data_IF_601099793067
#
_entry.id   IF_601099793067
#
_cell.length_a   1.000
_cell.length_b   1.000
_cell.length_c   1.000
_cell.angle_alpha   90.00
_cell.angle_beta   90.00
_cell.angle_gamma   90.00
#
_symmetry.space_group_name_H-M   'P 1'
#
loop_
_entity.id
_entity.type
_entity.pdbx_description
1 polymer ?
#
# COMPACT_ATOMS: atom_id res chain seq x y z
N UNK A 1 0.23 -10.09 24.36
CA UNK A 1 0.79 -9.37 23.68
C UNK A 1 2.34 -9.55 22.82
N UNK A 2 1.92 -9.10 21.71
CA UNK A 2 2.65 -9.41 20.46
C UNK A 2 3.10 -7.94 19.91
N UNK A 3 4.71 -7.88 20.72
CA UNK A 3 5.13 -6.31 19.85
C UNK A 3 5.95 -7.11 19.20
N UNK A 4 5.52 -7.07 17.24
CA UNK A 4 6.87 -7.88 16.35
C UNK A 4 6.72 -6.41 15.49
N UNK A 5 7.74 -5.17 15.99
CA UNK A 5 8.12 -4.52 15.21
C UNK A 5 8.88 -5.38 14.02
N UNK A 6 8.84 -5.16 12.65
CA UNK A 6 9.61 -5.36 11.49
C UNK A 6 10.82 -4.50 11.27
N UNK A 7 12.01 -5.28 11.44
CA UNK A 7 13.11 -4.74 11.45
C UNK A 7 13.44 -4.81 10.09
N UNK A 8 14.04 -3.96 9.28
CA UNK A 8 14.31 -3.64 8.08
C UNK A 8 15.66 -4.30 7.95
N UNK A 9 16.24 -4.90 6.74
CA UNK A 9 18.03 -5.40 7.27
C UNK A 9 19.16 -4.14 7.20
N UNK A 10 18.60 -3.00 7.45
CA UNK A 10 19.23 -1.79 8.05
C UNK A 10 19.25 -1.58 9.57
N UNK A 11 18.58 -2.79 10.21
CA UNK A 11 17.72 -2.37 11.79
C UNK A 11 16.98 -1.32 12.02
N UNK A 12 16.30 -0.83 10.99
CA UNK A 12 14.92 -0.07 11.42
C UNK A 12 13.40 -0.27 11.73
N UNK A 13 13.32 -0.11 12.57
CA UNK A 13 11.55 -0.56 13.53
C UNK A 13 10.90 0.49 12.24
N UNK A 14 10.38 -0.22 11.95
CA UNK A 14 9.03 0.28 10.90
C UNK A 14 8.13 0.52 12.12
N UNK A 15 7.64 1.80 12.29
CA UNK A 15 6.72 1.77 13.10
C UNK A 15 5.21 2.40 12.18
N UNK A 16 4.29 0.81 11.87
CA UNK A 16 3.37 0.56 10.97
C UNK A 16 2.32 1.73 11.80
N UNK A 17 2.18 2.44 12.84
CA UNK A 17 1.37 3.50 13.10
C UNK A 17 1.43 5.21 12.76
N UNK A 18 2.63 5.16 12.21
CA UNK A 18 2.71 6.59 10.99
C UNK A 18 1.74 6.80 10.29
N UNK A 19 1.48 7.85 10.14
CA UNK A 19 0.26 8.54 9.59
C UNK A 19 0.86 8.19 7.99
N UNK A 20 0.27 7.97 6.73
CA UNK A 20 0.72 8.13 5.48
C UNK A 20 0.91 9.37 5.31
N UNK A 21 2.29 9.55 4.47
CA UNK A 21 2.48 10.91 3.42
C UNK A 21 1.09 11.28 2.98
N UNK A 22 1.60 12.73 2.97
CA UNK A 22 0.19 13.59 1.77
C UNK A 22 0.60 13.23 0.88
N UNK A 23 -0.55 12.81 -0.19
CA UNK A 23 -0.66 12.35 -2.07
C UNK A 23 0.12 13.90 -2.62
N UNK A 24 0.96 13.13 -3.42
CA UNK A 24 1.71 14.51 -3.84
C UNK A 24 1.05 14.25 -5.54
N UNK A 25 -0.09 13.49 -6.08
CA UNK A 25 -0.39 13.37 -7.02
C UNK A 25 -1.65 12.35 -6.77
N UNK A 26 -2.48 12.72 -7.85
CA UNK A 26 -3.75 11.91 -7.61
C UNK A 26 -5.00 12.57 -6.36
N UNK A 27 -5.77 12.41 -6.36
CA UNK A 27 -6.10 10.23 -7.23
C UNK A 27 -6.68 10.37 -8.50
N UNK A 28 -6.40 9.59 -8.86
CA UNK A 28 -6.56 8.86 -9.88
C UNK A 28 -7.19 7.84 -9.89
N UNK A 29 -8.64 7.57 -10.78
CA UNK A 29 -9.82 6.34 -10.52
C UNK A 29 -8.71 5.00 -10.81
N UNK A 30 -9.25 3.73 -10.89
CA UNK A 30 -8.43 2.57 -11.36
C UNK A 30 -9.34 2.36 -12.56
N UNK A 31 -10.02 2.78 -13.64
CA UNK A 31 -10.86 2.65 -14.63
C UNK A 31 -9.98 2.38 -15.57
N UNK A 32 -9.69 1.85 -16.82
CA UNK A 32 -8.84 1.79 -18.10
C UNK A 32 -7.60 2.92 -17.86
N UNK A 33 -7.76 4.13 -18.42
CA UNK A 33 -7.03 4.92 -18.44
C UNK A 33 -6.08 5.62 -17.29
N UNK A 34 -6.77 5.23 -15.77
CA UNK A 34 -6.11 5.61 -14.94
C UNK A 34 -4.84 4.15 -14.78
N UNK A 35 -5.36 3.45 -14.96
CA UNK A 35 -4.69 1.34 -14.77
C UNK A 35 -3.15 2.28 -15.90
N UNK A 36 -3.69 2.47 -17.01
CA UNK A 36 -2.69 2.73 -17.98
C UNK A 36 -1.71 3.75 -17.65
N UNK A 37 -2.50 4.79 -17.14
CA UNK A 37 -1.58 5.64 -16.37
C UNK A 37 -0.53 5.29 -15.87
N UNK A 38 -0.83 4.97 -14.82
CA UNK A 38 -0.15 4.23 -13.36
C UNK A 38 0.86 3.10 -14.20
N UNK A 39 0.52 1.90 -15.27
CA UNK A 39 1.21 1.23 -15.43
C UNK A 39 2.26 1.87 -16.35
N UNK A 40 2.16 2.76 -16.90
CA UNK A 40 2.71 3.32 -18.02
C UNK A 40 3.91 5.03 -16.81
N UNK A 41 3.90 4.92 -15.78
CA UNK A 41 4.52 5.95 -14.87
C UNK A 41 5.62 5.03 -13.81
N UNK A 42 5.29 3.92 -13.98
CA UNK A 42 5.69 3.11 -12.81
C UNK A 42 6.00 1.94 -13.10
N UNK A 43 7.60 1.52 -12.71
CA UNK A 43 7.97 0.06 -12.97
C UNK A 43 7.43 -0.68 -11.56
N UNK A 44 7.08 -1.90 -11.34
CA UNK A 44 6.43 -2.39 -10.41
C UNK A 44 6.97 -3.56 -10.49
N UNK A 45 8.50 -4.18 -11.52
CA UNK A 45 9.39 -5.38 -11.01
C UNK A 45 10.45 -4.41 -9.81
N UNK A 46 10.49 -5.97 -8.83
CA UNK A 46 11.26 -5.33 -7.64
C UNK A 46 10.47 -4.59 -7.01
N UNK A 47 8.95 -4.35 -6.57
CA UNK A 47 8.60 -2.96 -6.10
C UNK A 47 7.81 -4.00 -4.49
N UNK A 48 8.51 -2.88 -3.36
CA UNK A 48 8.17 -3.54 -2.16
C UNK A 48 6.27 -3.11 -1.83
N UNK A 49 5.83 -3.81 -1.44
CA UNK A 49 4.44 -3.70 -0.67
C UNK A 49 4.83 -3.22 0.90
N UNK A 50 4.82 -2.09 1.24
CA UNK A 50 4.97 -1.74 2.18
C UNK A 50 4.14 -1.42 3.18
N UNK A 51 2.91 -1.43 2.93
CA UNK A 51 1.62 -1.63 3.74
C UNK A 51 0.29 -1.93 3.22
N UNK A 52 -0.34 -2.64 4.09
CA UNK A 52 -1.12 -3.03 3.86
C UNK A 52 -2.46 -2.27 5.00
N UNK A 53 -3.33 -1.44 4.55
CA UNK A 53 -4.14 -0.97 5.46
C UNK A 53 -5.78 -1.32 5.50
N UNK A 54 -6.33 -2.37 6.24
CA UNK A 54 -7.64 -2.89 6.12
C UNK A 54 -8.85 -1.88 6.98
N UNK A 55 -9.62 -1.23 6.44
CA UNK A 55 -10.63 -0.27 6.87
C UNK A 55 -11.74 -1.53 7.06
N UNK A 56 -12.43 -2.58 8.08
CA UNK A 56 -13.33 -2.76 8.11
C UNK A 56 -14.20 -2.59 9.94
N UNK A 57 -15.34 -2.26 9.87
CA UNK A 57 -15.85 -2.43 11.02
C UNK A 57 -16.48 -3.31 11.42
N UNK A 58 -16.39 -4.01 12.73
CA UNK A 58 -16.81 -5.10 13.31
C UNK A 58 -18.45 -4.64 13.91
N UNK A 59 -18.87 -5.37 13.27
CA UNK A 59 -20.38 -5.14 13.63
C UNK A 59 -21.88 -5.29 12.30
N UNK A 60 -23.30 -5.27 13.25
CA UNK A 60 -23.73 -6.18 12.55
C UNK A 60 -24.59 -4.80 11.42
N UNK A 61 -23.96 -3.89 11.13
CA UNK A 61 -23.80 -2.80 10.37
C UNK A 61 -22.90 -3.02 9.16
N UNK A 62 -22.64 -3.26 8.14
CA UNK A 62 -21.75 -3.88 7.50
C UNK A 62 -21.15 -2.31 6.90
N UNK A 63 -20.52 -1.79 6.87
CA UNK A 63 -19.86 -0.80 5.80
C UNK A 63 -19.10 -1.09 5.46
N UNK A 64 -18.99 -0.31 4.15
CA UNK A 64 -18.39 -1.28 2.95
C UNK A 64 -16.68 -1.17 3.49
N UNK A 65 -16.38 -2.21 3.21
CA UNK A 65 -15.01 -2.67 3.26
C UNK A 65 -14.23 -1.66 2.40
N UNK A 66 -12.56 -1.06 3.15
CA UNK A 66 -11.89 -0.65 2.10
C UNK A 66 -10.54 -1.04 2.52
N UNK A 67 -10.04 -1.02 1.75
CA UNK A 67 -8.29 -1.58 1.79
C UNK A 67 -7.27 -0.52 1.05
N UNK A 68 -6.26 -0.62 1.55
CA UNK A 68 -5.10 0.56 1.46
C UNK A 68 -3.77 -0.05 1.21
N UNK A 69 -3.30 -0.02 -0.07
CA UNK A 69 -2.25 -0.68 -0.73
C UNK A 69 -1.05 -0.10 -0.86
N UNK A 70 0.24 0.51 0.31
CA UNK A 70 1.22 0.94 -0.45
C UNK A 70 2.55 0.55 -0.87
N UNK A 71 2.84 0.63 -1.95
CA UNK A 71 3.99 0.23 -2.96
C UNK A 71 4.78 1.10 -3.08
N UNK A 72 6.05 1.06 -2.44
CA UNK A 72 7.51 1.67 -3.40
C UNK A 72 7.23 1.28 -5.07
N UNK A 73 6.94 2.08 -5.48
CA UNK A 73 7.42 1.70 -7.20
C UNK A 73 8.69 2.73 -7.89
N UNK A 74 9.17 2.30 -8.96
CA UNK A 74 9.69 3.13 -9.94
C UNK A 74 9.28 4.33 -10.40
N UNK A 75 9.52 5.23 -10.83
CA UNK A 75 9.03 6.33 -11.81
C UNK A 75 9.98 6.14 -13.24
N UNK A 76 9.59 5.61 -14.06
CA UNK A 76 10.32 5.22 -15.15
C UNK A 76 11.00 6.29 -16.19
N UNK A 77 9.85 7.40 -15.62
CA UNK A 77 10.53 8.92 -16.40
C UNK A 77 11.72 9.86 -16.01
N UNK A 78 12.08 9.70 -14.61
CA UNK A 78 12.63 10.36 -13.50
C UNK A 78 13.90 9.31 -12.76
N UNK A 79 14.62 8.55 -13.97
CA UNK A 79 15.58 7.83 -13.38
C UNK A 79 15.98 6.65 -12.60
N UNK A 80 14.79 5.79 -12.68
CA UNK A 80 13.88 4.87 -12.02
C UNK A 80 13.80 5.27 -10.37
N UNK A 81 13.92 6.85 -9.51
CA UNK A 81 13.45 7.18 -8.57
C UNK A 81 12.54 5.87 -8.02
N UNK A 82 12.70 5.66 -6.56
CA UNK A 82 11.59 5.07 -6.05
C UNK A 82 11.15 6.36 -5.24
N UNK A 83 9.37 5.88 -5.17
CA UNK A 83 8.68 6.60 -4.92
C UNK A 83 7.27 5.84 -4.35
N UNK A 84 6.48 5.88 -3.06
CA UNK A 84 5.63 5.23 -2.72
C UNK A 84 4.24 5.72 -3.42
N UNK A 85 3.50 4.42 -3.93
CA UNK A 85 2.59 4.67 -4.67
C UNK A 85 1.31 4.29 -3.62
N UNK A 86 -0.11 4.51 -3.49
CA UNK A 86 -1.06 4.35 -3.16
C UNK A 86 -2.27 3.83 -3.51
N UNK A 87 -2.87 2.49 -3.41
CA UNK A 87 -4.12 2.07 -3.86
C UNK A 87 -5.03 2.20 -2.81
N UNK A 88 -5.84 3.12 -3.22
CA UNK A 88 -7.42 2.92 -2.04
C UNK A 88 -8.49 2.25 -2.99
N UNK A 89 -8.28 1.03 -2.27
CA UNK A 89 -9.83 0.45 -2.68
C UNK A 89 -10.99 0.79 -2.02
N UNK A 90 -12.63 0.82 -2.94
CA UNK A 90 -13.34 1.47 -2.31
C UNK A 90 -14.47 -0.28 -2.22
N UNK A 91 -15.31 -0.59 -1.04
CA UNK A 91 -16.50 -1.31 -1.10
C UNK A 91 -15.54 -2.67 -1.31
N UNK A 92 -14.73 -3.43 -0.86
CA UNK A 92 -13.84 -4.53 -0.62
C UNK A 92 -14.95 -5.20 -0.64
N UNK A 93 -15.31 -6.38 -1.67
CA UNK A 93 -16.22 -7.95 -1.21
C UNK A 93 -15.19 -8.63 -0.85
N UNK A 94 -14.42 -8.90 -1.74
CA UNK A 94 -13.24 -10.07 -1.34
C UNK A 94 -12.37 -10.02 -0.96
N UNK A 95 -11.43 -10.58 -0.51
CA UNK A 95 -9.88 -10.31 -0.44
C UNK A 95 -9.07 -11.77 -0.11
N UNK A 96 -7.66 -11.66 -0.67
CA UNK A 96 -6.96 -12.95 0.14
C UNK A 96 -5.60 -12.63 -0.12
N UNK A 97 -5.14 -12.89 1.31
CA UNK A 97 -3.83 -12.50 1.46
C UNK A 97 -3.42 -14.22 2.25
N UNK A 98 -2.17 -14.75 1.26
CA UNK A 98 -2.06 -15.97 2.03
C UNK A 98 -0.62 -15.65 2.55
N UNK A 99 0.09 -16.20 3.83
CA UNK A 99 0.47 -15.80 4.61
C UNK A 99 1.85 -15.53 3.64
N UNK A 100 2.27 -14.42 3.50
CA UNK A 100 3.69 -13.62 2.53
C UNK A 100 4.79 -14.88 3.48
N UNK A 101 5.79 -15.69 2.86
CA UNK A 101 7.25 -15.96 3.35
C UNK A 101 8.01 -15.00 3.03
N UNK A 102 8.46 -14.39 4.53
CA UNK A 102 9.37 -13.41 4.70
C UNK A 102 8.41 -11.64 5.23
N UNK A 103 9.30 -10.97 5.69
CA UNK A 103 9.24 -9.75 6.53
C UNK A 103 9.00 -8.61 5.40
N UNK A 104 9.52 -8.94 3.61
CA UNK A 104 9.02 -8.14 2.42
C UNK A 104 8.07 -9.26 1.46
N UNK A 105 7.22 -8.03 1.39
CA UNK A 105 6.06 -8.73 0.08
C UNK A 105 6.75 -7.94 -0.92
N UNK A 106 7.76 -8.47 -1.60
CA UNK A 106 8.15 -7.84 -2.99
C UNK A 106 7.35 -8.53 -4.11
N UNK A 107 6.88 -7.48 -4.60
CA UNK A 107 6.35 -7.82 -6.38
C UNK A 107 7.14 -8.10 -7.32
N UNK A 108 6.88 -9.43 -7.71
CA UNK A 108 8.33 -9.87 -8.31
C UNK A 108 7.98 -9.29 -9.92
N UNK A 109 6.63 -9.20 -10.27
CA UNK A 109 6.00 -8.56 -11.46
C UNK A 109 4.93 -7.28 -11.07
N UNK A 110 4.01 -6.72 -12.25
CA UNK A 110 3.80 -5.32 -12.38
C UNK A 110 2.02 -6.41 -11.86
N UNK A 111 1.62 -5.66 -10.49
CA UNK A 111 0.43 -5.64 -10.78
C UNK A 111 -0.86 -5.83 -11.68
N UNK A 112 -1.02 -6.78 -11.96
CA UNK A 112 -2.75 -7.24 -12.80
C UNK A 112 -4.04 -6.78 -12.33
N UNK A 113 -4.71 -5.86 -13.15
CA UNK A 113 -5.68 -5.55 -13.07
C UNK A 113 -7.21 -5.69 -13.55
N UNK A 114 -7.77 -6.56 -13.30
CA UNK A 114 -8.86 -6.98 -14.87
C UNK A 114 -10.28 -6.69 -14.26
N UNK A 115 -11.52 -6.94 -14.61
CA UNK A 115 -12.59 -5.89 -14.16
C UNK A 115 -13.80 -7.45 -14.67
N UNK A 116 -13.94 -7.99 -13.39
CA UNK A 116 -15.48 -8.99 -13.72
C UNK A 116 -16.26 -8.37 -13.29
N UNK A 117 -17.50 -8.56 -13.64
CA UNK A 117 -19.15 -8.03 -13.41
C UNK A 117 -19.32 -6.59 -12.75
N UNK A 118 -18.20 -5.40 -13.37
CA UNK A 118 -18.29 -4.61 -13.02
C UNK A 118 -17.65 -4.58 -11.81
N UNK A 119 -16.81 -5.55 -11.23
CA UNK A 119 -15.92 -5.54 -10.09
C UNK A 119 -14.95 -5.21 -10.29
N UNK A 120 -13.49 -4.81 -9.95
CA UNK A 120 -12.55 -4.43 -9.99
C UNK A 120 -11.52 -5.26 -9.15
N UNK A 121 -10.83 -6.05 -9.54
CA UNK A 121 -10.08 -6.92 -9.17
C UNK A 121 -8.61 -6.64 -9.47
N UNK A 122 -7.26 -6.54 -8.13
CA UNK A 122 -5.99 -6.23 -8.03
C UNK A 122 -5.18 -7.61 -7.97
N UNK A 123 -4.53 -8.23 -8.33
CA UNK A 123 -3.57 -9.33 -7.84
C UNK A 123 -2.23 -8.47 -7.97
N UNK A 124 -1.70 -8.18 -6.80
CA UNK A 124 -0.40 -8.18 -6.48
C UNK A 124 0.56 -9.33 -6.99
N UNK A 125 0.10 -10.31 -7.19
CA UNK A 125 1.13 -11.68 -7.66
C UNK A 125 0.79 -12.47 -8.50
N UNK A 126 0.59 -11.80 -9.69
CA UNK A 126 -0.25 -12.66 -11.16
C UNK A 126 0.98 -13.72 -11.64
N UNK A 127 2.38 -13.53 -11.39
CA UNK A 127 2.89 -14.73 -11.96
C UNK A 127 2.83 -16.28 -11.68
N UNK A 128 2.18 -16.41 -10.94
CA UNK A 128 1.76 -17.79 -11.00
C UNK A 128 0.58 -18.61 -11.72
N UNK A 129 -0.20 -17.36 -12.46
CA UNK A 129 -0.91 -18.02 -13.76
C UNK A 129 -0.08 -18.19 -14.77
N UNK A 130 0.39 -19.51 -15.51
CA UNK A 130 1.02 -20.20 -16.22
C UNK A 130 0.15 -19.08 -17.61
N UNK A 131 -0.84 -18.39 -17.53
CA UNK A 131 -1.93 -17.26 -18.50
C UNK A 131 -2.14 -16.10 -18.30
N UNK A 132 -1.96 -15.37 -19.44
CA UNK A 132 -1.57 -13.93 -18.78
C UNK A 132 -2.93 -13.34 -18.70
N UNK A 133 -4.44 -14.27 -19.13
CA UNK A 133 -5.70 -13.47 -18.95
C UNK A 133 -6.30 -14.54 -18.37
N UNK A 134 -7.10 -14.77 -16.75
CA UNK A 134 -7.65 -15.74 -15.94
C UNK A 134 -8.90 -15.63 -17.08
N UNK A 135 -9.92 -16.02 -17.04
CA UNK A 135 -11.28 -15.81 -17.20
C UNK A 135 -12.38 -15.81 -16.57
N UNK A 136 -12.16 -15.45 -15.37
CA UNK A 136 -12.92 -15.25 -14.43
C UNK A 136 -12.37 -14.98 -13.10
N UNK A 137 -13.33 -13.96 -12.23
CA UNK A 137 -12.47 -13.70 -10.59
C UNK A 137 -12.03 -14.78 -10.15
N UNK A 138 -12.84 -16.26 -10.28
CA UNK A 138 -12.58 -17.74 -9.17
C UNK A 138 -11.34 -17.77 -9.57
N UNK A 139 -10.69 -17.55 -10.97
CA UNK A 139 -9.69 -18.24 -11.31
C UNK A 139 -9.20 -17.63 -10.36
N UNK A 140 -8.78 -16.40 -10.75
CA UNK A 140 -7.90 -15.48 -10.10
C UNK A 140 -7.49 -15.90 -8.56
N UNK A 141 -8.60 -15.69 -7.90
CA UNK A 141 -8.84 -15.99 -5.98
C UNK A 141 -8.13 -17.07 -5.98
N UNK A 142 -8.15 -18.66 -6.82
CA UNK A 142 -7.72 -19.73 -6.80
C UNK A 142 -6.09 -19.43 -6.31
N UNK A 143 -5.46 -18.96 -7.68
CA UNK A 143 -4.41 -18.94 -7.95
C UNK A 143 -2.93 -18.03 -7.69
N UNK A 144 -3.75 -16.47 -6.82
CA UNK A 144 -3.54 -15.62 -6.24
C UNK A 144 -3.14 -15.50 -4.68
N UNK A 145 -2.36 -15.39 -4.43
CA UNK A 145 -1.83 -15.18 -2.78
C UNK A 145 -2.12 -13.84 -2.35
N UNK A 146 -1.97 -13.03 -2.86
CA UNK A 146 -2.44 -11.62 -2.60
C UNK A 146 -3.28 -10.78 -4.13
N UNK A 147 -4.70 -10.89 -3.50
CA UNK A 147 -5.30 -10.53 -4.05
C UNK A 147 -6.56 -9.49 -3.37
N UNK A 148 -7.39 -8.39 -4.39
CA UNK A 148 -8.73 -7.64 -4.25
C UNK A 148 -9.87 -7.90 -5.28
N UNK A 149 -10.95 -7.77 -4.76
CA UNK A 149 -11.76 -7.51 -5.24
C UNK A 149 -12.80 -6.44 -4.32
N UNK A 150 -13.13 -5.54 -5.53
CA UNK A 150 -13.51 -3.95 -4.89
C UNK A 150 -14.61 -3.18 -5.81
N UNK A 151 -15.38 -2.58 -5.48
CA UNK A 151 -16.59 -2.08 -6.68
C UNK A 151 -15.69 -0.68 -7.38
N UNK A 152 -14.58 -0.29 -6.73
CA UNK A 152 -13.80 0.96 -7.33
C UNK A 152 -12.41 1.25 -6.85
N UNK A 153 -11.48 1.71 -6.99
CA UNK A 153 -9.99 1.75 -6.03
C UNK A 153 -9.91 3.57 -7.32
N UNK A 154 -8.79 4.22 -6.47
CA UNK A 154 -7.76 5.16 -7.20
C UNK A 154 -6.85 4.78 -7.01
N UNK A 155 -5.66 5.30 -7.36
CA UNK A 155 -4.27 5.31 -6.88
C UNK A 155 -3.81 6.60 -7.01
N UNK A 156 -2.78 6.91 -6.04
CA UNK A 156 -2.01 8.21 -5.59
C UNK A 156 -0.83 8.21 -5.72
N UNK A 157 0.47 8.90 -6.30
CA UNK A 157 1.94 8.93 -5.35
C UNK A 157 1.54 9.91 -4.22
N UNK A 158 2.73 9.58 -3.28
CA UNK A 158 2.45 9.68 -1.71
C UNK A 158 3.71 10.74 -2.24
N UNK A 159 3.73 11.88 -0.86
CA UNK A 159 5.29 12.13 -0.58
C UNK A 159 6.00 11.13 0.12
N UNK A 160 7.51 11.14 0.18
CA UNK A 160 8.43 9.94 0.58
C UNK A 160 8.04 10.52 2.29
N UNK A 161 8.23 9.22 3.11
CA UNK A 161 8.10 9.18 4.23
C UNK A 161 9.77 10.22 4.53
N UNK A 162 9.07 11.45 5.07
CA UNK A 162 10.32 11.81 5.73
C UNK A 162 11.06 11.23 6.91
N UNK A 163 12.77 11.13 6.18
CA UNK A 163 13.18 10.22 7.59
C UNK A 163 13.31 11.24 8.72
N UNK A 164 12.62 12.49 9.24
CA UNK A 164 12.45 13.17 10.13
C UNK A 164 12.24 12.98 11.39
N UNK A 165 11.53 11.49 11.80
CA UNK A 165 10.99 11.34 12.93
C UNK A 165 11.80 11.51 14.11
N UNK A 166 13.04 12.20 14.17
CA UNK A 166 13.95 12.14 15.03
C UNK A 166 14.57 13.69 15.49
N UNK A 167 13.76 15.19 15.78
CA UNK A 167 13.71 15.41 17.05
C UNK A 167 12.95 16.81 17.06
N UNK A 168 12.39 16.04 17.81
CA UNK A 168 11.31 17.51 18.41
C UNK A 168 11.16 17.06 20.37
N UNK A 169 12.29 17.35 20.96
CA UNK A 169 11.67 17.43 21.90
C UNK A 169 12.06 19.03 22.62
N UNK A 170 11.49 20.30 22.21
CA UNK A 170 11.47 20.89 23.34
C UNK A 170 11.09 21.22 24.18
N UNK A 171 12.88 21.39 24.79
CA UNK A 171 12.75 21.33 25.98
C UNK A 171 12.60 22.43 26.62
N UNK A 172 11.04 22.84 26.76
CA UNK A 172 10.42 24.38 28.15
C UNK A 172 10.62 23.68 29.26
N UNK A 173 11.82 24.50 29.76
CA UNK A 173 11.72 24.84 31.50
C UNK A 173 12.58 25.42 31.79
N UNK A 174 12.38 26.77 32.68
CA UNK A 174 11.65 27.61 32.94
C UNK A 174 12.28 27.97 34.25
N UNK A 175 11.94 29.69 34.18
CA UNK A 175 13.01 30.55 35.36
C UNK A 175 12.83 29.74 36.32
N UNK A 176 13.18 30.35 37.29
CA UNK A 176 13.57 30.65 38.87
C UNK A 176 14.80 31.36 39.36
N UNK A 177 13.91 32.12 39.76
CA UNK A 177 14.84 33.39 39.86
C UNK A 177 15.21 33.02 41.59
N UNK A 178 15.59 33.74 42.59
CA UNK A 178 15.74 33.34 43.82
C UNK A 178 17.46 33.81 44.15
N UNK A 179 17.97 35.07 44.59
CA UNK A 179 17.48 35.44 45.68
C UNK A 179 17.90 34.85 47.21
N UNK A 180 18.88 35.63 47.89
CA UNK A 180 20.03 35.59 48.70
C UNK A 180 20.08 35.46 50.53
N UNK A 181 20.85 35.04 51.00
CA UNK A 181 21.46 35.53 52.12
C UNK A 181 23.30 35.68 52.19
#
# INVERSE_FOLDING_TARGET
MPKTCGIDDEGRTVDHRTPLPMRELGPYPLNEDGIASLLTRYEFGDSCLRRIILDQEYGPQRSPRAARLVIDARVVSDGYRWEPVCLDLHDVRQLRIDEIAGTSCVLFAAPQFTHFDGLLQVDLCPERFGHEHPANSKEVFEGAHLVFEAASGHWSALKRWDQSGHTAVAGAAGDSAGGGV
#
